data_IF_238252826916
#
_entry.id   IF_238252826916
#
_cell.length_a   1.000
_cell.length_b   1.000
_cell.length_c   1.000
_cell.angle_alpha   90.00
_cell.angle_beta   90.00
_cell.angle_gamma   90.00
#
_symmetry.space_group_name_H-M   'P 1'
#
loop_
_entity.id
_entity.type
_entity.pdbx_description
1 polymer ?
#
# COMPACT_ATOMS: atom_id res chain seq x y z
N UNK A 1 8.43 14.17 -14.16
CA UNK A 1 8.83 12.87 -13.08
C UNK A 1 7.79 12.15 -12.31
N UNK A 2 7.75 11.13 -12.59
CA UNK A 2 6.88 10.47 -11.68
C UNK A 2 6.75 10.44 -10.92
N UNK A 3 5.56 10.96 -10.35
CA UNK A 3 5.23 11.07 -8.11
C UNK A 3 5.07 10.09 -7.66
N UNK A 4 5.97 9.24 -7.86
CA UNK A 4 5.94 7.84 -6.96
C UNK A 4 5.67 7.95 -5.30
N UNK A 5 6.18 8.80 -4.71
CA UNK A 5 6.73 9.28 -3.03
C UNK A 5 4.89 10.07 -3.03
N UNK A 6 4.37 10.89 -3.76
CA UNK A 6 2.92 11.39 -3.82
C UNK A 6 1.78 10.27 -4.05
N UNK A 7 2.14 9.59 -4.92
CA UNK A 7 1.22 8.56 -5.01
C UNK A 7 1.20 7.67 -3.64
N UNK A 8 2.41 6.93 -3.31
CA UNK A 8 2.30 6.71 -1.87
C UNK A 8 1.41 6.99 -0.78
N UNK A 9 2.47 8.71 -0.20
CA UNK A 9 1.30 9.24 0.35
C UNK A 9 0.07 10.00 0.73
N UNK A 10 -0.69 9.79 -0.90
CA UNK A 10 -2.31 9.49 -0.86
C UNK A 10 -2.94 9.02 -0.66
N UNK A 11 -2.31 6.80 -1.37
CA UNK A 11 -2.65 5.70 -0.91
C UNK A 11 -3.29 5.46 0.51
N UNK A 12 -1.70 5.86 0.87
CA UNK A 12 -1.81 5.76 2.92
C UNK A 12 -2.78 6.75 3.11
N UNK A 13 -3.32 7.74 2.73
CA UNK A 13 -3.90 8.79 3.46
C UNK A 13 -5.66 8.32 2.93
N UNK A 14 -5.93 7.70 1.85
CA UNK A 14 -6.84 7.28 1.47
C UNK A 14 -7.04 5.96 2.32
N UNK A 15 -6.27 4.97 2.84
CA UNK A 15 -6.37 4.15 3.36
C UNK A 15 -7.16 4.02 4.74
N UNK A 16 -6.72 4.94 5.21
CA UNK A 16 -6.61 5.28 6.77
C UNK A 16 -7.84 6.21 7.27
N UNK A 17 -8.59 7.13 5.61
CA UNK A 17 -9.81 7.89 5.49
C UNK A 17 -10.58 6.48 5.82
N UNK A 18 -10.91 5.88 4.80
CA UNK A 18 -11.74 4.72 4.55
C UNK A 18 -12.28 3.82 5.88
N UNK A 19 -10.95 3.66 6.78
CA UNK A 19 -11.09 3.18 8.33
C UNK A 19 -11.46 4.13 9.64
N UNK A 20 -11.46 5.43 8.97
CA UNK A 20 -11.84 6.42 10.02
C UNK A 20 -12.68 5.83 11.07
N UNK A 21 -13.09 6.13 12.36
CA UNK A 21 -14.01 6.02 13.10
C UNK A 21 -14.54 4.56 13.00
N UNK A 22 -14.26 3.46 12.63
CA UNK A 22 -14.06 2.83 11.96
C UNK A 22 -13.88 1.37 13.13
N UNK A 23 -15.08 0.67 13.71
CA UNK A 23 -15.09 -0.32 14.63
C UNK A 23 -14.26 -1.55 13.68
N UNK A 24 -13.02 -2.75 14.69
CA UNK A 24 -12.93 -3.45 13.51
C UNK A 24 -14.18 -4.89 13.14
N UNK A 25 -14.97 -4.89 13.70
CA UNK A 25 -16.11 -5.75 13.67
C UNK A 25 -16.59 -5.15 12.36
N UNK A 26 -17.02 -3.83 12.26
CA UNK A 26 -17.51 -3.11 11.29
C UNK A 26 -16.30 -3.31 9.95
N UNK A 27 -15.28 -2.91 9.92
CA UNK A 27 -14.28 -3.53 8.62
C UNK A 27 -14.53 -4.59 8.23
N UNK A 28 -14.46 -5.44 9.24
CA UNK A 28 -14.27 -7.64 8.45
C UNK A 28 -16.24 -7.05 8.21
N UNK A 29 -16.64 -6.96 8.47
CA UNK A 29 -18.47 -6.96 7.97
C UNK A 29 -18.49 -5.80 6.31
N UNK A 30 -17.96 -5.16 6.07
CA UNK A 30 -17.62 -4.30 5.43
C UNK A 30 -16.43 -4.58 3.64
N UNK A 31 -16.81 -5.53 3.31
CA UNK A 31 -16.26 -6.14 1.77
C UNK A 31 -16.01 -5.10 1.12
N UNK A 32 -16.72 -3.63 0.67
CA UNK A 32 -16.39 -2.62 0.10
C UNK A 32 -15.71 -1.86 0.47
N UNK A 33 -15.36 -1.62 2.08
CA UNK A 33 -14.12 -0.54 2.99
C UNK A 33 -12.99 -1.67 2.71
N UNK A 34 -12.96 -3.22 3.00
CA UNK A 34 -11.90 -3.86 2.49
C UNK A 34 -11.26 -3.82 1.37
N UNK A 35 -12.03 -3.75 0.61
CA UNK A 35 -11.79 -3.23 -1.05
C UNK A 35 -10.91 -2.19 -1.40
N UNK A 36 -11.42 -1.45 -0.34
CA UNK A 36 -10.92 -0.14 -0.73
C UNK A 36 -9.75 0.38 -0.17
N UNK A 37 -9.33 0.00 0.59
CA UNK A 37 -8.38 -0.34 1.81
C UNK A 37 -6.78 -1.71 0.79
N UNK A 38 -7.50 -2.32 0.40
CA UNK A 38 -6.77 -3.31 -0.66
C UNK A 38 -5.79 -2.82 -1.49
N UNK A 39 -7.06 -1.93 -2.35
CA UNK A 39 -6.80 -0.58 -3.81
C UNK A 39 -5.66 -0.15 -3.08
N UNK A 40 -5.86 0.65 -2.06
CA UNK A 40 -4.53 1.32 -1.66
C UNK A 40 -3.26 0.75 -1.44
N UNK A 41 -3.45 -0.70 -1.08
CA UNK A 41 -2.01 -1.26 -0.20
C UNK A 41 -1.42 -1.40 -1.76
N UNK A 42 -2.29 -1.95 -2.64
CA UNK A 42 -1.81 -2.72 -4.15
C UNK A 42 -0.85 -0.94 -4.45
N UNK A 43 -1.43 -0.22 -4.48
CA UNK A 43 -1.06 1.46 -5.72
C UNK A 43 0.34 1.44 -4.50
N UNK A 44 0.56 1.52 -3.16
CA UNK A 44 2.01 1.57 -2.22
C UNK A 44 2.70 0.87 -2.70
N UNK A 45 2.25 -0.27 -2.66
CA UNK A 45 3.41 -1.37 -3.25
C UNK A 45 3.72 -1.27 -4.54
N UNK A 46 3.11 -0.85 -5.69
CA UNK A 46 3.41 -0.99 -7.37
C UNK A 46 4.65 0.72 -6.89
N UNK A 47 3.80 1.41 -6.47
CA UNK A 47 4.67 2.85 -6.31
C UNK A 47 6.31 2.57 -5.88
N UNK A 48 5.98 1.81 -4.72
CA UNK A 48 7.28 1.40 -4.22
C UNK A 48 8.18 0.23 -5.11
N UNK A 49 7.71 -0.51 -5.87
CA UNK A 49 8.25 -0.93 -6.79
C UNK A 49 9.04 -0.04 -7.80
N UNK A 50 8.59 0.63 -8.32
CA UNK A 50 8.84 1.56 -9.36
C UNK A 50 10.04 2.64 -8.71
N UNK A 51 9.91 2.96 -7.17
CA UNK A 51 11.12 3.40 -6.82
C UNK A 51 12.13 2.89 -6.28
N UNK A 52 12.16 1.76 -6.38
CA UNK A 52 13.19 0.57 -5.69
C UNK A 52 13.95 0.37 -7.18
N UNK A 53 13.49 -0.27 -7.81
CA UNK A 53 13.61 0.08 -9.90
C UNK A 53 14.20 0.70 -10.37
N UNK A 54 13.63 2.23 -10.04
CA UNK A 54 14.40 3.47 -10.40
C UNK A 54 14.96 4.37 -9.90
N UNK A 55 15.21 4.13 -9.01
CA UNK A 55 16.05 4.77 -7.73
C UNK A 55 16.73 4.46 -6.64
N UNK A 56 17.65 3.33 -7.01
CA UNK A 56 18.00 2.78 -5.81
C UNK A 56 18.78 3.31 -4.98
N UNK A 57 19.69 4.83 -5.10
CA UNK A 57 20.58 5.23 -4.53
C UNK A 57 19.79 6.14 -3.73
N UNK A 58 19.06 6.23 -3.54
CA UNK A 58 17.46 6.80 -3.00
C UNK A 58 17.06 5.87 -1.83
N UNK A 59 16.46 4.92 -2.04
CA UNK A 59 16.20 4.02 -1.41
C UNK A 59 16.91 3.63 -0.02
N UNK A 60 18.50 3.64 -0.65
CA UNK A 60 19.16 2.78 -0.12
C UNK A 60 19.70 4.47 1.14
N UNK A 61 19.74 5.24 0.50
CA UNK A 61 19.63 6.60 1.49
C UNK A 61 18.55 7.02 2.33
N UNK A 62 17.71 6.14 2.10
CA UNK A 62 16.55 6.37 2.78
C UNK A 62 15.58 4.41 3.48
N UNK A 63 16.80 3.97 4.06
CA UNK A 63 16.30 2.72 4.54
C UNK A 63 15.60 2.40 5.77
N UNK A 64 15.50 3.38 6.38
CA UNK A 64 14.25 3.51 7.53
C UNK A 64 13.26 3.13 6.86
N UNK A 65 12.54 3.56 5.75
CA UNK A 65 11.68 3.35 4.94
C UNK A 65 11.42 1.69 4.61
N UNK A 66 9.98 1.18 4.66
CA UNK A 66 10.19 -0.28 4.42
C UNK A 66 9.73 -0.35 3.38
N UNK A 67 10.52 -0.03 1.98
CA UNK A 67 10.11 -0.46 0.61
C UNK A 67 10.49 -2.09 0.27
N UNK A 68 10.88 -2.72 0.79
CA UNK A 68 10.96 -4.39 0.63
C UNK A 68 9.38 -4.67 1.12
N UNK A 69 9.29 -4.36 2.34
CA UNK A 69 7.82 -4.56 2.82
C UNK A 69 6.97 -4.32 2.27
N UNK A 70 6.55 -2.89 1.37
CA UNK A 70 5.51 -2.42 0.66
C UNK A 70 5.49 -3.05 -0.43
N UNK A 71 6.38 -3.26 -1.33
CA UNK A 71 6.65 -4.34 -2.53
C UNK A 71 6.23 -5.51 -2.41
N UNK A 72 6.61 -6.35 -1.15
CA UNK A 72 6.07 -8.32 -0.54
C UNK A 72 4.31 -7.51 -0.58
N UNK A 73 3.89 -6.66 0.14
CA UNK A 73 2.49 -6.85 0.45
C UNK A 73 1.60 -6.59 -0.85
N UNK A 74 2.27 -5.67 -1.91
CA UNK A 74 1.23 -6.05 -3.19
C UNK A 74 1.26 -7.48 -3.97
N UNK A 75 2.82 -8.32 -3.63
CA UNK A 75 2.29 -9.12 -4.17
C UNK A 75 1.64 -9.93 -3.18
N UNK A 76 1.56 -10.33 -2.08
CA UNK A 76 0.56 -11.31 -1.22
C UNK A 76 -0.75 -10.34 -1.58
N UNK A 77 -1.21 -9.45 -1.22
CA UNK A 77 -2.26 -9.34 -2.28
C UNK A 77 -2.99 -9.80 -3.64
N UNK A 78 -2.15 -9.39 -4.49
CA UNK A 78 -2.24 -10.30 -5.91
C UNK A 78 -2.39 -11.69 -5.51
N UNK A 79 -1.80 -12.26 -4.96
CA UNK A 79 -1.50 -13.80 -4.97
C UNK A 79 -3.09 -14.51 -4.10
N UNK A 80 -2.63 -13.89 -2.78
CA UNK A 80 -3.38 -14.22 -1.79
C UNK A 80 -5.23 -13.94 -1.47
N UNK A 81 -5.52 -13.13 -2.69
CA UNK A 81 -7.02 -13.10 -2.79
C UNK A 81 -7.74 -14.28 -3.01
N UNK A 82 -7.46 -15.85 -2.93
CA UNK A 82 -7.82 -17.14 -2.94
C UNK A 82 -8.28 -17.84 -1.67
N UNK A 83 -6.82 -17.41 -0.92
CA UNK A 83 -6.59 -18.14 0.38
C UNK A 83 -7.35 -17.21 1.78
N UNK A 84 -8.40 -16.67 1.84
CA UNK A 84 -8.52 -15.86 2.59
C UNK A 84 -9.86 -15.61 2.80
#
# INVERSE_FOLDING_TARGET
MPDYLDHIQQAATDARSFVEGMAKDDFLADKRTQQAVIMSLIVIGEAATKVMDGYVEFTQAHADVPWRSMRNMRNRMAHGYFDI
#
